data_IF_807908434307
#
_entry.id   IF_807908434307
#
_cell.length_a   1.000
_cell.length_b   1.000
_cell.length_c   1.000
_cell.angle_alpha   90.00
_cell.angle_beta   90.00
_cell.angle_gamma   90.00
#
_symmetry.space_group_name_H-M   'P 1'
#
loop_
_entity.id
_entity.type
_entity.pdbx_description
1 polymer ?
#
# COMPACT_ATOMS: atom_id res chain seq x y z
N UNK A 1 5.29 -8.93 -10.09
CA UNK A 1 3.77 -9.45 -9.27
C UNK A 1 2.72 -8.81 -10.21
N UNK A 2 2.00 -9.65 -10.73
CA UNK A 2 1.00 -9.05 -11.78
C UNK A 2 -0.50 -8.49 -10.25
N UNK A 3 -1.18 -8.12 -10.71
CA UNK A 3 -2.20 -6.84 -9.95
C UNK A 3 -2.99 -8.09 -9.35
N UNK A 4 -3.79 -9.29 -9.93
CA UNK A 4 -4.64 -9.68 -9.45
C UNK A 4 -4.51 -10.41 -7.79
N UNK A 5 -2.93 -10.81 -7.87
CA UNK A 5 -2.66 -11.07 -5.95
C UNK A 5 -2.58 -9.74 -5.01
N UNK A 6 -2.95 -8.61 -5.60
CA UNK A 6 -3.01 -7.39 -4.76
C UNK A 6 -4.42 -6.79 -4.56
N UNK A 7 -5.37 -7.74 -5.31
CA UNK A 7 -6.75 -7.11 -5.54
C UNK A 7 -6.96 -7.16 -3.90
N UNK A 8 -7.80 -6.37 -3.41
CA UNK A 8 -7.91 -6.26 -1.69
C UNK A 8 -7.37 -5.49 -1.37
N UNK A 9 -5.93 -5.69 -1.71
CA UNK A 9 -4.57 -5.05 -0.96
C UNK A 9 -4.04 -3.86 -1.55
N UNK A 10 -4.07 -3.43 -2.51
CA UNK A 10 -3.97 -2.27 -3.56
C UNK A 10 -4.12 -1.11 -2.53
N UNK A 11 -5.23 -0.87 -2.35
CA UNK A 11 -5.35 0.34 -1.19
C UNK A 11 -4.27 0.58 -0.03
N UNK A 12 -4.41 -0.20 0.80
CA UNK A 12 -3.38 -0.34 1.70
C UNK A 12 -1.89 0.13 1.33
N UNK A 13 -1.50 -0.76 0.62
CA UNK A 13 -0.40 -0.34 -0.40
C UNK A 13 -0.34 0.99 -0.51
N UNK A 14 -1.15 1.67 -1.44
CA UNK A 14 -1.10 3.14 -1.53
C UNK A 14 -1.14 4.48 -0.15
N UNK A 15 -1.72 3.89 0.59
CA UNK A 15 -2.08 4.59 2.06
C UNK A 15 -0.16 4.80 2.39
N UNK A 16 0.01 3.37 2.36
CA UNK A 16 1.53 3.43 3.06
C UNK A 16 2.69 4.24 2.63
N UNK A 17 2.57 4.56 0.97
CA UNK A 17 3.27 4.99 0.94
C UNK A 17 3.12 6.71 0.55
N UNK A 18 1.92 7.04 0.97
CA UNK A 18 2.27 8.19 0.70
C UNK A 18 1.73 8.84 1.81
N UNK A 19 2.05 7.75 3.32
CA UNK A 19 2.08 8.28 4.44
C UNK A 19 3.50 8.76 5.22
N UNK A 20 4.02 8.58 4.01
CA UNK A 20 5.64 9.37 4.17
C UNK A 20 5.63 10.59 4.03
N UNK A 21 4.72 11.36 3.30
CA UNK A 21 4.75 12.76 2.95
C UNK A 21 3.80 12.92 1.77
N UNK A 22 3.92 14.42 1.25
CA UNK A 22 3.58 14.74 0.07
C UNK A 22 4.21 14.33 -1.21
N UNK A 23 3.32 13.51 -1.77
CA UNK A 23 3.92 13.02 -3.46
C UNK A 23 2.80 12.65 -4.62
N UNK A 24 3.89 12.90 -5.68
CA UNK A 24 2.46 13.16 -6.87
C UNK A 24 2.48 11.72 -7.39
N UNK A 25 1.50 11.76 -8.09
CA UNK A 25 1.10 10.21 -8.80
C UNK A 25 2.02 9.27 -9.67
N UNK A 26 2.84 10.09 -9.65
CA UNK A 26 3.90 9.07 -10.66
C UNK A 26 4.69 8.72 -9.42
N UNK A 27 5.62 9.63 -8.82
CA UNK A 27 5.90 9.42 -7.49
C UNK A 27 5.90 7.66 -6.55
N UNK A 28 4.38 7.99 -6.42
CA UNK A 28 3.86 6.97 -5.87
C UNK A 28 4.05 5.78 -6.61
N UNK A 29 3.55 5.82 -7.77
CA UNK A 29 4.15 4.79 -9.20
C UNK A 29 5.60 4.10 -8.58
N UNK A 30 6.49 5.00 -8.47
CA UNK A 30 7.95 4.40 -8.46
C UNK A 30 8.39 4.45 -7.25
N UNK A 31 7.84 4.58 -6.19
CA UNK A 31 8.20 4.50 -4.82
C UNK A 31 7.18 2.43 -4.53
N UNK A 32 6.31 2.26 -4.83
CA UNK A 32 5.45 1.27 -4.55
C UNK A 32 6.55 0.24 -5.47
N UNK A 33 7.27 0.48 -6.53
CA UNK A 33 7.73 -0.99 -7.57
C UNK A 33 9.22 -0.96 -6.30
N UNK A 34 9.86 0.56 -5.71
CA UNK A 34 10.86 0.62 -5.54
C UNK A 34 10.74 -0.28 -3.99
N UNK A 35 9.94 0.05 -2.97
CA UNK A 35 9.52 -0.29 -1.93
C UNK A 35 8.94 -1.79 -2.05
N UNK A 36 8.93 -2.23 -2.76
CA UNK A 36 8.60 -3.51 -2.93
C UNK A 36 9.57 -4.48 -3.17
N UNK A 37 10.79 -3.98 -3.42
CA UNK A 37 11.53 -4.57 -4.41
C UNK A 37 11.35 -5.21 -5.88
N UNK A 38 10.74 -4.32 -6.39
CA UNK A 38 10.48 -4.48 -7.81
C UNK A 38 9.21 -5.17 -8.30
N UNK A 39 8.61 -6.03 -7.16
CA UNK A 39 7.46 -6.86 -6.81
C UNK A 39 6.57 -6.55 -7.61
N UNK A 40 5.66 -5.07 -6.89
CA UNK A 40 4.60 -4.19 -7.52
C UNK A 40 4.75 -3.52 -8.47
N UNK A 41 5.42 -4.34 -9.63
CA UNK A 41 5.04 -2.54 -10.87
C UNK A 41 3.81 -2.84 -11.93
N UNK A 42 3.32 -2.30 -10.85
CA UNK A 42 1.85 -1.52 -11.79
C UNK A 42 1.76 -0.62 -12.41
N UNK A 43 1.04 -0.46 -13.69
CA UNK A 43 0.45 0.76 -14.76
C UNK A 43 -0.05 1.86 -13.85
N UNK A 44 0.39 2.91 -14.30
CA UNK A 44 -0.82 4.05 -13.94
C UNK A 44 -2.31 3.69 -14.40
N UNK A 45 -2.52 3.18 -15.24
CA UNK A 45 -4.02 2.72 -15.25
C UNK A 45 -4.71 1.96 -14.17
N UNK A 46 -4.07 1.61 -13.30
CA UNK A 46 -4.28 0.52 -12.35
C UNK A 46 -4.28 1.42 -11.16
N UNK A 47 -3.16 2.51 -10.90
CA UNK A 47 -2.99 3.00 -9.91
C UNK A 47 -3.86 4.37 -9.57
N UNK A 48 -4.21 5.18 -10.75
CA UNK A 48 -4.54 6.49 -10.59
C UNK A 48 -6.30 6.44 -10.68
N UNK A 49 -7.08 5.44 -10.98
CA UNK A 49 -8.44 4.99 -10.89
C UNK A 49 -8.21 4.81 -9.02
N UNK A 50 -7.45 3.86 -7.93
CA UNK A 50 -7.27 4.00 -6.85
C UNK A 50 -7.30 4.90 -6.11
N UNK A 51 -6.20 5.85 -6.58
CA UNK A 51 -6.07 7.02 -5.66
C UNK A 51 -7.28 7.86 -5.74
N UNK A 52 -7.64 8.04 -7.17
CA UNK A 52 -9.08 9.22 -6.93
C UNK A 52 -9.95 7.96 -6.23
N UNK A 53 -10.28 6.61 -6.00
CA UNK A 53 -11.41 6.32 -5.21
C UNK A 53 -11.22 6.71 -3.72
N UNK A 54 -9.66 6.61 -3.52
CA UNK A 54 -8.93 6.39 -2.19
C UNK A 54 -9.68 8.47 -1.52
N UNK A 55 -9.20 9.21 -2.54
CA UNK A 55 -9.62 10.30 -2.27
C UNK A 55 -10.83 11.22 -2.39
N UNK A 56 -11.67 10.21 -3.13
CA UNK A 56 -13.29 10.21 -2.86
C UNK A 56 -13.91 9.99 -1.50
N UNK A 57 -13.51 8.88 -0.98
CA UNK A 57 -13.59 8.02 0.15
C UNK A 57 -13.20 8.93 1.62
N UNK A 58 -12.43 10.18 1.48
CA UNK A 58 -12.01 11.14 2.41
C UNK A 58 -10.46 10.60 2.63
N UNK A 59 -10.14 9.73 2.42
CA UNK A 59 -9.33 9.02 2.84
C UNK A 59 -7.75 9.76 2.35
N UNK A 60 -7.48 10.28 1.25
CA UNK A 60 -6.57 10.97 0.54
C UNK A 60 -7.00 12.46 0.20
N UNK A 61 -6.09 13.29 -0.11
CA UNK A 61 -6.78 14.77 -0.81
C UNK A 61 -5.50 15.28 -1.06
N UNK A 62 -5.92 15.84 -2.29
CA UNK A 62 -4.75 16.20 -3.38
C UNK A 62 -4.66 17.70 -3.72
N UNK A 63 -3.51 17.95 -4.30
CA UNK A 63 -3.52 19.29 -4.83
C UNK A 63 -2.95 19.06 -6.07
N UNK A 64 -3.18 20.78 -6.79
CA UNK A 64 -2.70 21.38 -7.71
C UNK A 64 -1.36 21.39 -7.26
N UNK A 65 -0.03 21.39 -8.14
CA UNK A 65 1.35 21.96 -7.84
C UNK A 65 1.40 22.04 -9.17
N UNK A 66 2.80 23.52 -9.55
CA UNK A 66 3.48 23.75 -11.16
C UNK A 66 5.14 23.16 -10.32
N UNK A 67 5.54 22.55 -11.09
CA UNK A 67 6.97 22.57 -10.88
C UNK A 67 7.84 22.36 -12.20
N UNK A 68 8.45 23.32 -12.70
CA UNK A 68 8.92 22.98 -13.63
C UNK A 68 7.96 23.58 -15.30
N UNK A 69 6.84 24.27 -14.59
CA UNK A 69 6.01 25.20 -15.95
C UNK A 69 4.95 23.93 -16.26
N UNK A 70 4.95 22.76 -15.25
CA UNK A 70 4.06 21.74 -15.30
C UNK A 70 3.52 21.66 -14.28
N UNK A 71 2.04 21.11 -14.63
CA UNK A 71 0.92 20.92 -13.44
C UNK A 71 0.97 19.49 -12.74
N UNK A 72 0.59 19.46 -12.25
CA UNK A 72 0.73 17.76 -11.53
C UNK A 72 0.10 17.58 -9.98
N UNK A 73 -0.45 16.75 -9.73
CA UNK A 73 -1.51 16.58 -8.74
C UNK A 73 -1.11 15.83 -7.75
N UNK A 74 -0.38 16.36 -6.37
CA UNK A 74 0.38 16.10 -5.17
C UNK A 74 -0.46 15.40 -4.09
N UNK A 75 -0.47 13.93 -3.50
CA UNK A 75 -1.36 13.08 -2.99
C UNK A 75 -0.41 13.88 -1.43
N UNK A 76 -1.80 13.54 0.01
CA UNK A 76 -1.39 13.23 1.22
C UNK A 76 -2.42 12.65 1.79
N UNK A 77 -1.89 11.63 2.89
CA UNK A 77 -3.19 11.17 3.73
C UNK A 77 -4.01 12.18 4.62
N UNK A 78 -5.23 11.75 4.57
CA UNK A 78 -6.19 12.82 5.93
C UNK A 78 -6.21 12.01 6.93
N UNK A 79 -6.72 12.79 7.69
CA UNK A 79 -6.62 11.59 9.64
C UNK A 79 -7.42 10.27 9.06
N UNK A 80 -8.34 10.65 7.78
CA UNK A 80 -9.13 9.27 8.72
C UNK A 80 -8.26 7.88 7.59
N UNK A 81 -7.58 8.86 6.29
CA UNK A 81 -6.63 7.68 5.99
C UNK A 81 -5.38 7.68 6.92
N UNK A 82 -4.63 8.12 7.84
CA UNK A 82 -3.90 7.55 8.51
C UNK A 82 -4.79 6.60 10.03
N UNK A 83 -5.89 6.56 9.83
CA UNK A 83 -6.23 5.68 10.83
C UNK A 83 -6.98 4.74 9.86
N UNK A 84 -7.22 4.71 9.07
CA UNK A 84 -7.77 3.64 8.08
C UNK A 84 -6.41 2.96 7.70
N UNK A 85 -4.99 3.45 8.01
CA UNK A 85 -3.87 3.04 7.60
C UNK A 85 -3.39 1.87 8.31
N UNK A 86 -4.02 2.30 9.74
CA UNK A 86 -3.22 1.75 11.08
C UNK A 86 -4.24 0.77 10.88
N UNK A 87 -4.88 0.84 10.44
CA UNK A 87 -6.34 -0.41 11.13
C UNK A 87 -5.81 -1.59 9.94
N UNK A 88 -5.58 -1.37 8.72
CA UNK A 88 -5.80 -2.62 7.40
C UNK A 88 -4.59 -3.00 7.50
N UNK A 89 -3.15 -1.89 8.44
CA UNK A 89 -1.98 -2.49 8.25
C UNK A 89 -1.84 -3.57 9.76
N UNK A 90 -2.71 -3.71 10.79
CA UNK A 90 -2.51 -4.67 11.94
C UNK A 90 -3.38 -5.93 11.14
N UNK A 91 -4.40 -5.60 10.37
CA UNK A 91 -5.15 -6.66 9.85
C UNK A 91 -4.61 -7.31 8.90
N UNK A 92 -3.58 -6.71 8.06
CA UNK A 92 -2.48 -7.56 7.01
C UNK A 92 -1.35 -8.05 8.10
N UNK A 93 -1.06 -7.69 9.07
CA UNK A 93 -0.38 -8.16 9.76
C UNK A 93 -0.31 -10.05 10.40
N UNK A 94 -1.94 -9.54 10.77
CA UNK A 94 -2.36 -11.03 11.57
C UNK A 94 -2.77 -11.96 10.76
N UNK A 95 -3.26 -11.68 9.59
CA UNK A 95 -3.42 -12.56 8.34
C UNK A 95 -2.02 -12.89 7.78
N UNK A 96 -1.42 -12.12 8.03
CA UNK A 96 0.27 -12.57 7.63
C UNK A 96 0.68 -13.70 8.42
N UNK A 97 0.38 -13.35 9.57
CA UNK A 97 1.44 -13.97 10.45
C UNK A 97 0.65 -15.38 10.61
N UNK A 98 -1.06 -15.61 10.73
CA UNK A 98 -1.67 -16.65 10.44
C UNK A 98 -1.03 -17.57 9.13
N UNK A 99 -1.17 -17.13 8.08
CA UNK A 99 -1.00 -17.77 6.69
C UNK A 99 0.83 -18.26 7.22
N UNK A 100 1.58 -17.69 7.97
CA UNK A 100 3.01 -18.20 8.31
C UNK A 100 3.05 -19.58 9.13
N UNK A 101 2.37 -19.18 10.03
CA UNK A 101 1.76 -19.99 10.98
C UNK A 101 1.66 -21.57 10.25
N UNK A 102 0.44 -21.42 9.38
CA UNK A 102 0.30 -22.50 8.18
C UNK A 102 1.20 -23.17 7.37
N UNK A 103 2.03 -22.06 6.82
CA UNK A 103 2.86 -22.56 5.74
C UNK A 103 4.08 -23.14 6.29
N UNK A 104 4.54 -23.03 7.46
CA UNK A 104 5.54 -23.13 8.64
C UNK A 104 5.30 -24.94 8.76
N UNK A 105 6.54 -25.13 8.32
CA UNK A 105 6.43 -26.97 8.31
C UNK A 105 6.21 -27.18 9.95
N UNK A 106 5.52 -28.46 10.26
CA UNK A 106 4.73 -28.69 11.71
C UNK A 106 6.63 -29.18 11.93
N UNK A 107 7.23 -30.11 11.34
CA UNK A 107 8.78 -30.13 12.00
C UNK A 107 9.53 -29.27 12.42
N UNK A 108 9.01 -28.24 12.03
CA UNK A 108 9.76 -26.82 12.50
C UNK A 108 9.79 -26.27 13.53
N UNK A 109 9.06 -26.40 14.36
CA UNK A 109 8.21 -26.09 15.75
C UNK A 109 9.29 -27.39 16.56
N UNK A 110 9.70 -26.32 17.26
CA UNK A 110 10.87 -27.13 18.45
C UNK A 110 9.87 -28.04 19.23
N UNK A 111 9.08 -27.71 19.38
CA UNK A 111 8.23 -27.66 20.07
C UNK A 111 8.76 -28.48 21.19
N UNK A 112 8.75 -27.81 21.29
CA UNK A 112 8.67 -28.02 21.76
C UNK A 112 8.38 -28.43 22.06
N UNK A 113 8.35 -29.21 21.98
CA UNK A 113 8.39 -29.75 22.07
C UNK A 113 8.06 -30.34 22.31
N UNK A 114 7.91 -30.81 21.69
CA UNK A 114 7.31 -31.71 21.94
C UNK A 114 7.39 -32.04 21.64
N UNK A 115 7.69 -31.81 21.45
CA UNK A 115 7.02 -32.38 21.59
C UNK A 115 6.49 -32.48 21.80
#
# INVERSE_FOLDING_TARGET
MRGEPLKGHLDTLLLAIVADGPVHGYGIVERLRERSGGQFELPEGTIYPALHRLETDGLLRSEWETVGGRRRRQYELTERGRAALGERSQDWRRFAGAVERVLSPATATPRGGTA
#
